data_IF_998606992358
#
_entry.id   IF_998606992358
#
_cell.length_a   1.000
_cell.length_b   1.000
_cell.length_c   1.000
_cell.angle_alpha   90.00
_cell.angle_beta   90.00
_cell.angle_gamma   90.00
#
_symmetry.space_group_name_H-M   'P 1'
#
loop_
_entity.id
_entity.type
_entity.pdbx_description
1 polymer ?
#
# COMPACT_ATOMS: atom_id res chain seq x y z
N UNK A 1 4.82 -18.97 -29.00
CA UNK A 1 5.33 -20.01 -29.60
C UNK A 1 5.29 -19.62 -31.34
N UNK A 2 4.35 -18.96 -31.72
CA UNK A 2 3.81 -18.54 -32.88
C UNK A 2 5.51 -17.76 -33.40
N UNK A 3 5.82 -16.59 -32.79
CA UNK A 3 7.45 -16.37 -33.08
C UNK A 3 8.50 -17.19 -33.56
N UNK A 4 8.94 -18.31 -32.65
CA UNK A 4 9.62 -19.51 -33.11
C UNK A 4 8.99 -20.23 -34.02
N UNK A 5 7.83 -20.73 -34.08
CA UNK A 5 7.66 -21.71 -35.11
C UNK A 5 6.92 -20.55 -36.65
N UNK A 6 7.11 -19.50 -36.55
CA UNK A 6 7.60 -18.96 -37.98
C UNK A 6 9.33 -18.40 -37.81
N UNK A 7 9.93 -18.52 -37.12
CA UNK A 7 11.29 -18.87 -37.13
C UNK A 7 11.67 -20.04 -37.56
N UNK A 8 10.93 -21.14 -37.65
CA UNK A 8 11.37 -22.90 -37.99
C UNK A 8 10.34 -22.55 -39.55
N UNK A 9 10.54 -21.64 -40.30
CA UNK A 9 9.08 -21.71 -41.32
C UNK A 9 8.35 -22.70 -41.49
N UNK A 10 7.75 -22.98 -40.15
CA UNK A 10 6.06 -23.29 -40.74
C UNK A 10 5.19 -22.56 -40.68
N UNK A 11 4.40 -22.61 -41.46
CA UNK A 11 2.99 -21.56 -41.39
C UNK A 11 3.09 -21.27 -40.45
N UNK A 12 3.12 -19.50 -40.45
CA UNK A 12 2.82 -18.67 -39.46
C UNK A 12 1.71 -18.71 -39.22
N UNK A 13 0.69 -19.01 -38.09
CA UNK A 13 -0.90 -18.78 -37.28
C UNK A 13 -1.17 -17.30 -37.33
N UNK A 14 -1.85 -16.66 -37.99
CA UNK A 14 -2.74 -15.65 -37.91
C UNK A 14 -4.15 -15.34 -36.98
N UNK A 15 -4.49 -14.43 -37.01
CA UNK A 15 -5.51 -14.30 -36.03
C UNK A 15 -5.28 -14.11 -34.41
N UNK A 16 -6.41 -13.89 -33.59
CA UNK A 16 -6.57 -14.38 -31.98
C UNK A 16 -5.68 -15.15 -31.65
N UNK A 17 -4.90 -15.40 -30.67
CA UNK A 17 -4.54 -16.09 -29.81
C UNK A 17 -5.51 -17.36 -29.34
N UNK A 18 -5.43 -18.66 -29.72
CA UNK A 18 -6.95 -19.53 -29.49
C UNK A 18 -6.20 -20.35 -27.89
N UNK A 19 -7.27 -20.66 -27.25
CA UNK A 19 -7.16 -21.62 -25.84
C UNK A 19 -5.75 -22.70 -26.02
N UNK A 20 -5.50 -23.45 -26.91
CA UNK A 20 -4.41 -24.62 -27.46
C UNK A 20 -3.31 -24.03 -27.54
N UNK A 21 -3.12 -22.57 -27.78
CA UNK A 21 -2.09 -22.01 -28.15
C UNK A 21 -1.44 -21.86 -27.32
N UNK A 22 -2.29 -21.08 -26.30
CA UNK A 22 -1.82 -20.66 -25.13
C UNK A 22 -1.14 -21.61 -24.21
N UNK A 23 -1.80 -22.63 -23.84
CA UNK A 23 -1.73 -23.82 -22.94
C UNK A 23 -0.55 -24.20 -23.51
N UNK A 24 0.24 -24.96 -24.45
CA UNK A 24 1.06 -25.27 -25.57
C UNK A 24 2.52 -24.31 -25.14
N UNK A 25 1.67 -22.72 -25.29
CA UNK A 25 3.19 -21.98 -24.90
C UNK A 25 3.40 -21.93 -23.07
N UNK A 26 2.20 -22.14 -22.62
CA UNK A 26 2.57 -22.32 -21.31
C UNK A 26 3.39 -24.06 -20.93
N UNK A 27 2.84 -25.14 -21.42
CA UNK A 27 3.55 -26.17 -21.51
C UNK A 27 5.14 -26.29 -22.22
N UNK A 28 5.50 -25.24 -23.08
CA UNK A 28 6.74 -24.70 -23.67
C UNK A 28 7.80 -24.26 -22.79
N UNK A 29 7.00 -22.92 -21.87
CA UNK A 29 8.15 -22.35 -21.10
C UNK A 29 8.42 -23.53 -19.62
N UNK A 30 7.34 -23.91 -19.36
CA UNK A 30 7.43 -24.87 -17.94
C UNK A 30 8.91 -25.84 -18.33
N UNK A 31 8.68 -26.58 -19.92
CA UNK A 31 9.60 -27.61 -20.31
C UNK A 31 11.18 -27.30 -20.06
N UNK A 32 11.24 -25.76 -20.93
CA UNK A 32 12.49 -25.12 -20.70
C UNK A 32 12.95 -25.14 -18.88
N UNK A 33 11.83 -24.01 -18.36
CA UNK A 33 12.20 -24.50 -17.18
C UNK A 33 12.90 -25.05 -16.10
N UNK A 34 11.96 -26.15 -16.29
CA UNK A 34 12.11 -27.21 -15.67
C UNK A 34 13.49 -28.13 -15.92
N UNK A 35 13.89 -28.03 -17.29
CA UNK A 35 15.33 -28.33 -18.01
C UNK A 35 16.47 -27.74 -17.66
N UNK A 36 16.15 -26.68 -17.84
CA UNK A 36 17.69 -25.91 -16.88
C UNK A 36 17.47 -25.85 -15.58
N UNK A 37 16.35 -26.42 -14.73
CA UNK A 37 16.56 -26.21 -13.16
C UNK A 37 16.70 -27.56 -12.68
N UNK A 38 16.43 -28.90 -13.64
CA UNK A 38 16.45 -30.15 -13.02
C UNK A 38 17.41 -31.44 -14.28
N UNK A 39 17.70 -30.89 -15.17
CA UNK A 39 18.47 -31.31 -16.26
C UNK A 39 18.96 -33.02 -15.70
N UNK A 40 19.54 -33.19 -15.04
CA UNK A 40 19.75 -34.19 -14.23
C UNK A 40 18.88 -35.28 -13.56
N UNK A 41 17.95 -34.25 -12.88
CA UNK A 41 16.67 -35.30 -12.32
C UNK A 41 15.90 -35.87 -13.67
N UNK A 42 15.54 -34.77 -14.62
CA UNK A 42 14.97 -35.45 -16.21
C UNK A 42 15.52 -36.71 -16.79
N UNK A 43 16.91 -36.56 -16.72
CA UNK A 43 17.75 -37.44 -17.76
C UNK A 43 17.82 -39.02 -16.97
N UNK A 44 18.00 -39.02 -15.10
CA UNK A 44 17.76 -39.90 -14.85
C UNK A 44 16.47 -40.47 -14.69
N UNK A 45 15.46 -39.90 -15.05
CA UNK A 45 13.70 -40.34 -15.20
C UNK A 45 13.69 -41.27 -16.23
N UNK A 46 14.61 -40.25 -17.51
CA UNK A 46 14.33 -41.12 -18.74
C UNK A 46 14.81 -42.14 -19.09
N UNK A 47 15.93 -42.44 -18.30
CA UNK A 47 16.48 -43.68 -18.32
C UNK A 47 16.34 -44.67 -17.39
N UNK A 48 15.13 -44.50 -16.69
CA UNK A 48 14.54 -44.90 -15.53
C UNK A 48 15.33 -45.21 -14.66
N UNK A 49 16.18 -44.48 -14.16
CA UNK A 49 17.23 -44.31 -12.90
C UNK A 49 16.21 -43.80 -11.71
N UNK A 50 16.87 -44.17 -10.52
CA UNK A 50 16.42 -43.45 -9.72
C UNK A 50 17.23 -41.91 -9.07
N UNK A 51 16.87 -40.82 -8.47
CA UNK A 51 17.39 -39.41 -8.47
C UNK A 51 18.32 -39.40 -7.22
N UNK A 52 19.24 -38.96 -7.83
CA UNK A 52 20.51 -38.64 -6.91
C UNK A 52 19.97 -38.13 -5.35
N UNK A 53 20.67 -38.54 -4.29
CA UNK A 53 20.30 -38.37 -2.99
C UNK A 53 20.21 -37.44 -2.66
N UNK A 54 21.06 -36.36 -3.14
CA UNK A 54 20.80 -34.73 -2.85
C UNK A 54 19.89 -33.72 -3.37
N UNK A 55 19.49 -34.72 -4.53
CA UNK A 55 18.32 -33.98 -5.14
C UNK A 55 17.08 -33.50 -3.94
N UNK A 56 16.57 -32.30 -4.13
CA UNK A 56 15.50 -31.55 -3.38
C UNK A 56 14.05 -32.00 -3.91
N UNK A 57 13.93 -32.68 -5.28
CA UNK A 57 13.08 -33.33 -5.53
C UNK A 57 12.72 -35.28 -5.03
N UNK A 58 13.91 -35.82 -4.55
CA UNK A 58 13.45 -37.21 -4.32
C UNK A 58 12.58 -36.99 -3.49
N UNK A 59 12.44 -36.28 -1.95
CA UNK A 59 10.91 -36.50 -1.26
C UNK A 59 9.54 -36.38 -2.16
N UNK A 60 9.69 -35.65 -3.44
CA UNK A 60 8.43 -35.63 -3.92
C UNK A 60 8.23 -36.69 -4.98
N UNK A 61 8.58 -37.69 -4.89
CA UNK A 61 8.55 -38.90 -5.75
C UNK A 61 8.11 -38.57 -7.36
N UNK A 62 9.04 -37.52 -7.82
CA UNK A 62 8.91 -36.56 -9.15
C UNK A 62 8.81 -38.18 -10.07
N UNK A 63 7.68 -37.74 -11.14
CA UNK A 63 7.92 -38.33 -12.66
C UNK A 63 7.52 -37.90 -13.61
N UNK A 64 7.98 -37.88 -15.15
CA UNK A 64 7.70 -37.60 -16.24
C UNK A 64 6.53 -38.28 -16.92
N UNK A 65 5.64 -37.31 -17.45
CA UNK A 65 4.70 -37.52 -18.12
C UNK A 65 4.70 -37.95 -19.63
N UNK A 66 3.86 -37.93 -20.25
CA UNK A 66 3.61 -38.39 -22.08
C UNK A 66 4.47 -37.70 -22.24
N UNK A 67 4.18 -36.07 -22.20
CA UNK A 67 4.70 -34.92 -22.75
C UNK A 67 6.27 -34.42 -22.00
N UNK A 68 6.86 -35.55 -21.49
CA UNK A 68 7.83 -35.35 -20.73
C UNK A 68 7.97 -33.96 -19.51
N UNK A 69 6.92 -34.05 -19.08
CA UNK A 69 6.80 -32.42 -17.79
C UNK A 69 7.23 -33.31 -17.09
N UNK A 70 8.11 -32.74 -15.54
CA UNK A 70 8.07 -33.15 -14.06
C UNK A 70 7.18 -33.12 -13.49
N UNK A 71 6.68 -33.92 -12.88
CA UNK A 71 5.15 -33.80 -11.87
C UNK A 71 5.53 -34.94 -10.99
N UNK A 72 4.44 -34.30 -9.62
CA UNK A 72 4.65 -34.68 -8.54
C UNK A 72 3.71 -35.82 -8.55
N UNK A 73 4.07 -36.64 -7.71
CA UNK A 73 3.52 -38.11 -7.33
C UNK A 73 2.23 -37.79 -6.14
N UNK A 74 1.25 -37.78 -6.03
CA UNK A 74 0.04 -37.30 -4.99
C UNK A 74 -0.48 -38.87 -4.19
N UNK A 75 -0.78 -38.89 -3.51
CA UNK A 75 -2.06 -39.55 -2.93
C UNK A 75 -3.45 -39.79 -3.29
N UNK A 76 -3.56 -38.25 -4.39
CA UNK A 76 -4.78 -38.19 -4.50
C UNK A 76 -4.95 -38.90 -6.13
N UNK A 77 -4.22 -39.63 -6.30
CA UNK A 77 -4.14 -40.11 -8.41
C UNK A 77 -5.38 -41.56 -8.34
N UNK A 78 -6.02 -41.75 -7.59
CA UNK A 78 -7.20 -42.89 -7.62
C UNK A 78 -8.70 -41.93 -7.79
N UNK A 79 -8.37 -40.76 -7.62
CA UNK A 79 -9.38 -39.59 -7.53
C UNK A 79 -9.99 -39.76 -8.99
N UNK A 80 -11.55 -40.24 -8.92
CA UNK A 80 -12.19 -39.56 -10.16
C UNK A 80 -12.48 -38.43 -10.56
N UNK A 81 -13.08 -37.46 -10.01
CA UNK A 81 -13.26 -36.13 -10.10
C UNK A 81 -12.79 -34.96 -9.78
N UNK A 82 -11.25 -35.40 -9.21
CA UNK A 82 -10.01 -34.55 -9.80
C UNK A 82 -9.13 -34.31 -11.19
N UNK A 83 -8.29 -33.26 -11.83
CA UNK A 83 -8.03 -33.35 -12.90
C UNK A 83 -6.70 -33.55 -12.75
N UNK A 84 -5.95 -34.32 -14.04
CA UNK A 84 -4.46 -34.47 -13.72
C UNK A 84 -3.69 -33.75 -12.97
N UNK A 85 -4.25 -32.30 -13.13
CA UNK A 85 -3.16 -30.87 -12.54
C UNK A 85 -3.22 -31.06 -11.11
N UNK A 86 -4.41 -31.67 -10.34
CA UNK A 86 -4.40 -31.94 -9.04
C UNK A 86 -4.07 -32.63 -8.19
N UNK A 87 -3.72 -33.87 -9.14
CA UNK A 87 -3.58 -34.97 -8.65
C UNK A 87 -1.92 -35.45 -9.41
N UNK A 88 -1.56 -34.22 -10.09
CA UNK A 88 0.13 -34.55 -9.80
C UNK A 88 0.44 -33.21 -10.39
N UNK A 89 0.08 -32.29 -9.83
CA UNK A 89 1.26 -30.85 -10.20
C UNK A 89 2.03 -30.77 -10.41
N UNK A 90 2.24 -29.55 -11.61
CA UNK A 90 3.84 -29.42 -12.27
C UNK A 90 4.84 -29.36 -11.26
N UNK A 91 5.82 -29.75 -11.52
CA UNK A 91 6.79 -29.28 -10.32
C UNK A 91 7.75 -28.04 -11.04
N UNK A 92 7.59 -26.85 -10.19
CA UNK A 92 8.28 -25.37 -10.84
C UNK A 92 9.62 -25.29 -9.79
N UNK A 93 10.68 -24.57 -9.83
CA UNK A 93 11.80 -24.47 -9.18
C UNK A 93 11.25 -22.94 -8.55
N UNK A 94 11.67 -22.12 -7.67
CA UNK A 94 11.35 -21.11 -6.92
C UNK A 94 11.87 -19.61 -7.43
N UNK A 95 12.81 -20.20 -7.84
CA UNK A 95 13.58 -18.51 -8.53
C UNK A 95 13.68 -18.44 -10.11
N UNK A 96 12.45 -18.82 -10.40
CA UNK A 96 12.80 -18.22 -11.79
C UNK A 96 11.78 -17.11 -12.46
N UNK A 97 11.75 -16.49 -13.67
CA UNK A 97 10.93 -15.71 -14.18
C UNK A 97 9.79 -16.27 -14.34
N UNK A 98 9.67 -17.40 -14.97
CA UNK A 98 8.62 -17.88 -15.11
C UNK A 98 7.26 -18.05 -13.94
N UNK A 99 8.10 -18.96 -12.65
CA UNK A 99 6.98 -18.95 -11.38
C UNK A 99 7.05 -17.98 -10.92
N UNK A 100 7.87 -16.84 -11.23
CA UNK A 100 6.54 -15.04 -10.46
C UNK A 100 6.29 -14.71 -11.40
N UNK A 101 5.99 -15.04 -12.76
CA UNK A 101 4.60 -14.56 -13.24
C UNK A 101 3.46 -15.32 -13.17
N UNK A 102 3.63 -16.44 -13.03
CA UNK A 102 2.79 -17.24 -12.54
C UNK A 102 1.86 -17.12 -10.98
N UNK A 103 2.72 -16.86 -10.05
CA UNK A 103 2.74 -16.51 -8.94
C UNK A 103 1.30 -14.89 -9.14
N UNK A 104 1.76 -14.17 -10.12
CA UNK A 104 1.67 -12.53 -10.37
C UNK A 104 0.13 -13.02 -10.71
N UNK A 105 0.38 -13.81 -11.80
CA UNK A 105 -1.39 -14.06 -12.92
C UNK A 105 -2.32 -14.23 -11.88
N UNK A 106 -1.88 -15.66 -10.89
CA UNK A 106 -2.66 -15.77 -9.68
C UNK A 106 -3.14 -15.04 -8.90
N UNK A 107 -2.18 -14.63 -8.13
CA UNK A 107 -2.56 -13.13 -7.28
C UNK A 107 -3.71 -12.14 -7.92
N UNK A 108 -3.68 -11.55 -9.39
CA UNK A 108 -5.03 -11.07 -9.67
C UNK A 108 -5.67 -11.76 -10.10
N UNK A 109 -5.64 -12.98 -10.15
CA UNK A 109 -7.34 -13.42 -10.19
C UNK A 109 -8.24 -13.87 -8.77
N UNK A 110 -6.71 -13.94 -7.84
CA UNK A 110 -7.95 -14.09 -6.24
C UNK A 110 -7.88 -12.63 -5.88
N UNK A 111 -7.72 -12.09 -6.78
CA UNK A 111 -7.88 -10.61 -6.28
C UNK A 111 -7.17 -9.95 -5.36
N UNK A 112 -5.78 -10.17 -5.30
CA UNK A 112 -4.85 -9.52 -4.44
C UNK A 112 -5.56 -10.41 -2.96
N UNK A 113 -5.95 -11.06 -2.89
CA UNK A 113 -6.17 -12.05 -1.56
C UNK A 113 -5.24 -12.58 -0.47
N UNK A 114 -4.32 -11.86 -0.68
CA UNK A 114 -3.38 -12.57 0.09
C UNK A 114 -2.22 -13.96 -0.08
N UNK A 115 -1.19 -14.23 0.56
CA UNK A 115 -0.42 -15.30 0.76
C UNK A 115 -1.20 -16.65 0.33
N UNK A 116 -2.05 -16.84 0.95
CA UNK A 116 -2.89 -17.97 0.90
C UNK A 116 -3.45 -18.11 -0.07
N UNK A 117 -4.73 -17.50 -0.17
CA UNK A 117 -5.40 -17.62 -1.48
C UNK A 117 -4.88 -17.88 -2.91
N UNK A 118 -3.28 -16.82 -2.63
CA UNK A 118 -2.99 -17.50 -4.14
C UNK A 118 -2.38 -18.48 -3.79
N UNK A 119 -1.80 -19.34 -2.61
CA UNK A 119 -1.37 -20.45 -2.93
C UNK A 119 -1.77 -21.84 -3.22
N UNK A 120 -3.39 -21.02 -2.50
CA UNK A 120 -4.34 -22.82 -3.14
C UNK A 120 -4.56 -22.18 -4.82
N UNK A 121 -4.46 -21.39 -5.01
CA UNK A 121 -4.93 -20.83 -6.70
C UNK A 121 -3.69 -21.66 -7.29
N UNK A 122 -2.65 -21.46 -7.22
CA UNK A 122 -1.55 -21.87 -7.74
C UNK A 122 -1.22 -23.48 -7.55
N UNK A 123 -1.66 -23.86 -6.28
CA UNK A 123 -0.97 -25.13 -6.04
C UNK A 123 -2.39 -26.12 -6.89
N UNK A 124 -3.22 -25.97 -7.37
CA UNK A 124 -4.31 -26.23 -8.20
C UNK A 124 -3.91 -26.70 -9.49
N UNK A 125 -2.58 -26.81 -9.93
CA UNK A 125 -1.65 -26.63 -11.26
C UNK A 125 -0.14 -26.89 -11.12
N UNK A 126 0.58 -26.43 -10.22
CA UNK A 126 1.79 -26.36 -9.64
C UNK A 126 2.26 -26.45 -8.55
N UNK A 127 3.32 -27.50 -8.64
CA UNK A 127 4.18 -27.62 -7.12
C UNK A 127 5.65 -26.65 -7.26
N UNK A 128 5.12 -25.30 -6.56
CA UNK A 128 6.48 -25.04 -6.42
C UNK A 128 7.38 -24.92 -5.29
N UNK A 129 8.55 -24.96 -5.42
CA UNK A 129 9.87 -25.83 -3.88
C UNK A 129 9.56 -24.34 -3.46
N UNK A 130 9.59 -24.22 -2.11
CA UNK A 130 9.27 -23.39 -1.22
C UNK A 130 8.18 -22.18 -1.87
N UNK A 131 6.85 -23.04 -1.92
CA UNK A 131 5.98 -21.95 -2.51
C UNK A 131 5.12 -21.10 -1.93
N UNK A 132 4.62 -20.98 -0.38
CA UNK A 132 4.42 -20.41 0.20
C UNK A 132 5.76 -18.98 0.62
N UNK A 133 7.10 -19.33 0.90
CA UNK A 133 8.26 -18.36 0.97
C UNK A 133 8.31 -17.69 -0.45
N UNK A 134 8.24 -17.99 -1.54
CA UNK A 134 8.22 -17.52 -2.75
C UNK A 134 7.49 -16.53 -3.41
N UNK A 135 5.79 -16.83 -2.52
CA UNK A 135 4.34 -15.80 -2.98
C UNK A 135 4.50 -15.08 -2.29
N UNK A 136 4.79 -15.03 -1.21
CA UNK A 136 5.35 -14.24 0.08
C UNK A 136 6.17 -13.22 -0.60
N UNK A 137 7.24 -13.58 -1.49
CA UNK A 137 8.39 -12.62 -1.72
C UNK A 137 7.88 -11.82 -3.15
N UNK A 138 7.01 -12.41 -3.93
CA UNK A 138 6.70 -11.87 -5.37
C UNK A 138 5.28 -11.14 -5.06
N UNK A 139 4.96 -11.26 -3.82
CA UNK A 139 3.30 -10.57 -2.83
C UNK A 139 4.06 -8.96 -2.02
N UNK A 140 4.95 -9.48 -1.84
CA UNK A 140 5.49 -8.21 -0.86
C UNK A 140 6.28 -7.01 -2.35
N UNK A 141 6.10 -7.19 -3.62
CA UNK A 141 6.50 -6.01 -4.56
C UNK A 141 5.20 -5.66 -5.12
N UNK A 142 4.04 -6.06 -4.53
CA UNK A 142 2.84 -5.73 -5.21
C UNK A 142 2.24 -4.53 -4.45
N UNK A 143 2.30 -3.40 -5.68
CA UNK A 143 2.00 -1.96 -4.93
C UNK A 143 0.65 -1.61 -4.67
N UNK A 144 -0.46 -2.34 -5.48
CA UNK A 144 -1.56 -2.70 -4.85
C UNK A 144 -1.62 -2.69 -3.07
N UNK A 145 -1.42 -3.90 -3.12
CA UNK A 145 -1.58 -4.59 -1.53
C UNK A 145 -0.48 -3.92 -0.93
N UNK A 146 0.50 -3.17 -0.77
CA UNK A 146 1.60 -2.42 -0.25
C UNK A 146 0.33 -0.78 0.19
N UNK A 147 -0.23 -0.54 -0.47
CA UNK A 147 -1.02 1.19 -0.54
C UNK A 147 -2.62 0.09 0.66
N UNK A 148 -3.05 -0.54 0.17
CA UNK A 148 -4.07 -1.47 0.75
C UNK A 148 -3.72 -1.86 2.59
N UNK A 149 -2.40 -2.36 2.63
CA UNK A 149 -2.02 -2.71 3.83
C UNK A 149 -1.28 -1.75 4.68
N UNK A 150 -0.78 -0.62 3.97
CA UNK A 150 0.03 0.31 4.80
C UNK A 150 -0.42 0.54 6.00
N UNK A 151 0.42 0.53 7.02
CA UNK A 151 0.04 0.93 8.00
C UNK A 151 -0.08 2.74 8.67
N UNK A 152 -0.51 3.03 9.69
CA UNK A 152 -0.98 4.05 9.46
C UNK A 152 0.69 5.05 9.65
N UNK A 153 0.85 6.35 9.16
CA UNK A 153 1.75 6.88 10.32
C UNK A 153 2.23 6.81 11.43
N UNK A 154 3.08 6.69 11.69
CA UNK A 154 3.45 6.68 13.34
C UNK A 154 3.70 8.31 13.41
N UNK A 155 2.72 8.72 14.13
CA UNK A 155 2.81 10.74 14.61
C UNK A 155 4.14 10.62 15.30
N UNK A 156 5.41 11.18 14.98
CA UNK A 156 6.17 11.67 16.38
C UNK A 156 5.65 12.72 17.05
N UNK A 157 5.17 12.41 18.18
CA UNK A 157 4.43 13.56 19.31
C UNK A 157 5.47 14.56 19.31
N UNK A 158 5.75 15.61 18.57
CA UNK A 158 6.54 16.75 19.46
C UNK A 158 6.22 17.36 20.93
N UNK A 159 7.42 17.63 21.52
CA UNK A 159 7.41 17.88 22.77
C UNK A 159 6.48 19.63 22.43
N UNK A 160 5.73 19.74 23.65
CA UNK A 160 5.01 20.95 23.48
C UNK A 160 5.96 22.50 23.98
N UNK A 161 6.01 23.12 23.21
CA UNK A 161 6.57 24.08 22.93
C UNK A 161 6.93 25.32 24.52
N UNK A 162 7.61 25.66 24.91
CA UNK A 162 7.94 25.89 26.32
C UNK A 162 6.73 26.96 26.53
N UNK A 163 6.32 27.98 25.80
CA UNK A 163 5.08 28.92 26.01
C UNK A 163 3.59 27.92 25.95
N UNK A 164 3.40 26.88 25.87
CA UNK A 164 2.42 25.98 26.89
C UNK A 164 2.55 24.93 28.05
N UNK A 165 3.55 25.72 28.30
CA UNK A 165 4.38 24.64 29.79
C UNK A 165 4.67 25.54 31.03
N UNK A 166 5.18 26.42 30.60
CA UNK A 166 5.58 27.22 31.48
C UNK A 166 4.11 28.18 32.38
N UNK A 167 4.71 28.25 33.48
CA UNK A 167 3.96 29.13 34.19
C UNK A 167 3.66 31.07 33.92
N UNK A 168 2.70 31.23 33.73
CA UNK A 168 2.30 33.09 33.34
C UNK A 168 1.34 33.18 34.02
N UNK A 169 1.26 34.73 34.19
CA UNK A 169 -0.43 35.07 34.34
C UNK A 169 -1.68 34.62 33.18
N UNK A 170 -2.48 34.63 33.35
CA UNK A 170 -3.82 34.60 32.63
C UNK A 170 -3.50 35.77 31.77
N UNK A 171 -3.93 35.06 30.40
CA UNK A 171 -3.86 36.18 29.00
C UNK A 171 -2.45 37.26 28.77
N UNK A 172 -1.66 36.31 29.70
CA UNK A 172 0.04 36.34 28.61
C UNK A 172 0.22 36.03 27.68
N UNK A 173 0.18 35.03 27.15
CA UNK A 173 -0.18 34.30 26.06
C UNK A 173 -1.14 33.48 25.61
N UNK A 174 -1.95 34.46 24.29
CA UNK A 174 -3.03 34.34 23.56
C UNK A 174 -3.09 33.46 22.08
N UNK A 175 -3.72 32.60 22.55
CA UNK A 175 -4.65 31.94 20.69
C UNK A 175 -5.52 32.41 20.20
N UNK A 176 -5.16 33.59 18.91
CA UNK A 176 -6.67 33.92 18.30
C UNK A 176 -6.85 32.93 17.14
N UNK A 177 -8.48 33.62 17.27
CA UNK A 177 -8.97 32.74 16.20
C UNK A 177 -10.25 33.44 15.87
N UNK A 178 -10.88 33.23 14.43
CA UNK A 178 -12.09 33.92 13.85
C UNK A 178 -13.46 32.60 13.75
N UNK A 179 -14.34 32.42 14.29
CA UNK A 179 -15.54 31.39 14.01
C UNK A 179 -16.27 32.33 13.38
N UNK A 180 -17.14 31.49 12.55
CA UNK A 180 -18.38 32.24 11.73
C UNK A 180 -18.15 31.36 9.81
N UNK A 181 -19.00 32.11 9.43
CA UNK A 181 -20.09 33.03 9.52
C UNK A 181 -21.06 32.56 10.48
N UNK A 182 -21.58 33.48 11.09
CA UNK A 182 -23.27 33.73 12.43
C UNK A 182 -23.92 34.36 11.56
N UNK A 183 -25.52 34.14 11.20
CA UNK A 183 -26.13 35.04 10.27
C UNK A 183 -27.33 35.77 12.19
N UNK A 184 -27.28 36.82 11.93
CA UNK A 184 -28.30 37.62 12.31
C UNK A 184 -29.79 37.40 11.95
N UNK A 185 -30.45 37.03 13.06
CA UNK A 185 -31.92 36.80 12.51
C UNK A 185 -32.85 37.75 11.99
N UNK A 186 -32.52 38.97 12.01
CA UNK A 186 -33.35 39.98 11.27
C UNK A 186 -33.14 40.49 9.83
N UNK A 187 -31.40 40.59 10.35
CA UNK A 187 -30.85 41.15 8.90
C UNK A 187 -30.33 40.54 7.94
N UNK A 188 -29.97 39.15 8.06
CA UNK A 188 -29.29 38.10 7.68
C UNK A 188 -27.92 38.66 7.40
N UNK A 189 -27.18 39.45 8.51
CA UNK A 189 -26.00 40.26 8.17
C UNK A 189 -25.17 38.60 8.54
N UNK A 190 -23.81 39.01 7.96
CA UNK A 190 -23.34 38.06 8.25
C UNK A 190 -22.12 38.71 9.46
N UNK A 191 -21.85 37.87 10.47
CA UNK A 191 -21.11 37.98 11.68
C UNK A 191 -19.92 36.94 11.83
N UNK A 192 -19.00 37.11 12.45
CA UNK A 192 -17.69 36.41 13.25
C UNK A 192 -18.08 36.72 14.51
N UNK A 193 -16.81 35.57 15.47
CA UNK A 193 -16.97 35.54 16.51
C UNK A 193 -15.69 35.65 16.21
N UNK A 194 -14.84 36.87 17.17
CA UNK A 194 -13.28 36.57 17.74
C UNK A 194 -13.03 35.48 18.78
N UNK A 195 -12.34 34.55 18.69
CA UNK A 195 -12.39 33.33 19.59
C UNK A 195 -10.46 34.58 20.20
N UNK A 196 -10.57 34.70 21.44
CA UNK A 196 -9.18 34.81 22.18
C UNK A 196 -9.18 33.49 23.41
N UNK A 197 -8.16 32.78 23.42
CA UNK A 197 -7.82 31.82 24.11
C UNK A 197 -6.38 31.65 24.94
N UNK A 198 -7.06 31.53 26.26
CA UNK A 198 -5.60 31.90 27.04
C UNK A 198 -4.57 30.44 26.48
N UNK A 199 -3.52 30.46 26.52
CA UNK A 199 -2.76 29.29 26.39
C UNK A 199 -2.52 28.98 28.20
N UNK A 200 -2.26 29.53 28.61
CA UNK A 200 -2.45 29.29 30.07
C UNK A 200 -3.15 28.70 31.04
N UNK A 201 -4.44 29.35 30.83
CA UNK A 201 -5.89 28.68 31.75
C UNK A 201 -6.42 28.20 30.76
N UNK A 202 -6.65 28.08 29.86
CA UNK A 202 -7.53 27.23 29.07
C UNK A 202 -8.74 28.53 28.87
N UNK A 203 -9.15 29.45 29.21
CA UNK A 203 -10.00 30.67 28.91
C UNK A 203 -10.33 31.47 28.11
N UNK A 204 -11.53 31.31 27.69
CA UNK A 204 -12.08 31.86 26.27
C UNK A 204 -12.79 33.03 26.44
N UNK A 205 -12.37 34.24 25.63
CA UNK A 205 -13.12 35.05 25.47
C UNK A 205 -13.42 35.45 23.97
N UNK A 206 -14.64 35.76 24.18
CA UNK A 206 -15.25 35.90 23.00
C UNK A 206 -15.59 36.84 22.50
N UNK A 207 -15.46 37.92 21.27
CA UNK A 207 -15.96 39.72 20.99
C UNK A 207 -16.46 39.28 19.04
N UNK A 208 -18.00 39.75 19.67
CA UNK A 208 -19.08 39.73 17.91
C UNK A 208 -18.24 40.91 17.32
N UNK A 209 -17.95 40.67 15.89
CA UNK A 209 -17.22 41.19 14.78
C UNK A 209 -17.91 41.24 13.56
N UNK A 210 -18.68 42.29 12.69
CA UNK A 210 -19.10 42.71 11.58
C UNK A 210 -18.22 41.54 10.48
N UNK A 211 -16.78 41.51 10.77
CA UNK A 211 -16.36 41.30 9.50
C UNK A 211 -14.69 40.76 10.34
N UNK A 212 -13.77 40.02 9.19
CA UNK A 212 -12.36 39.54 10.00
C UNK A 212 -11.57 40.42 8.95
N UNK A 213 -11.84 41.66 8.97
CA UNK A 213 -10.88 43.02 8.77
C UNK A 213 -9.96 43.35 9.91
N UNK A 214 -8.70 43.54 9.56
CA UNK A 214 -7.59 44.24 10.32
C UNK A 214 -8.17 45.04 11.51
N UNK A 215 -8.89 46.13 10.81
CA UNK A 215 -9.48 46.67 11.52
C UNK A 215 -10.36 46.94 12.72
N UNK A 216 -11.37 45.85 12.17
CA UNK A 216 -12.32 45.30 13.07
C UNK A 216 -11.92 44.34 14.31
N UNK A 217 -10.30 43.91 13.43
CA UNK A 217 -9.72 42.61 14.76
C UNK A 217 -8.87 43.67 15.50
N UNK A 218 -8.35 44.77 15.30
CA UNK A 218 -7.87 45.77 16.22
C UNK A 218 -8.75 46.28 17.32
N UNK A 219 -9.90 46.75 16.95
CA UNK A 219 -11.01 47.30 17.48
C UNK A 219 -10.98 46.43 18.72
N UNK A 220 -11.41 45.26 18.32
CA UNK A 220 -12.05 44.16 18.87
C UNK A 220 -11.01 44.00 20.18
N UNK A 221 -9.62 43.60 19.75
CA UNK A 221 -8.35 43.14 20.38
C UNK A 221 -8.25 44.70 21.71
N UNK A 222 -8.29 46.21 21.01
CA UNK A 222 -8.09 47.07 22.48
C UNK A 222 -9.04 46.69 23.08
N UNK A 223 -10.47 46.58 23.43
CA UNK A 223 -11.55 46.09 23.86
C UNK A 223 -11.15 44.99 24.60
N UNK A 224 -10.68 43.91 23.97
CA UNK A 224 -9.94 42.57 25.29
C UNK A 224 -8.93 42.88 25.81
N UNK A 225 -7.91 43.70 25.42
CA UNK A 225 -6.73 44.40 26.42
C UNK A 225 -7.15 45.22 27.82
N UNK A 226 -7.98 45.93 27.66
CA UNK A 226 -8.66 47.11 28.32
C UNK A 226 -9.40 46.20 29.29
N UNK A 227 -10.00 44.73 29.42
CA UNK A 227 -10.34 43.93 30.11
C UNK A 227 -9.85 42.99 30.61
N UNK A 228 -8.76 42.68 29.87
CA UNK A 228 -7.83 41.15 30.64
C UNK A 228 -6.36 41.49 30.96
N UNK A 229 -6.27 43.02 30.63
CA UNK A 229 -4.83 43.03 30.56
C UNK A 229 -3.90 43.14 28.85
N UNK A 230 -2.32 43.45 29.24
CA UNK A 230 -1.72 43.30 27.74
C UNK A 230 -1.09 41.64 28.27
N UNK A 231 -1.01 41.10 26.86
CA UNK A 231 -0.55 40.56 26.31
C UNK A 231 0.85 40.44 26.15
N UNK A 232 1.93 39.28 26.48
CA UNK A 232 3.15 39.45 26.09
C UNK A 232 3.44 38.45 24.56
N UNK A 233 2.42 37.83 24.42
CA UNK A 233 2.20 36.58 23.11
C UNK A 233 1.09 36.66 22.71
N UNK A 234 0.99 36.42 20.94
CA UNK A 234 -0.09 36.18 20.37
C UNK A 234 0.58 35.27 19.24
N UNK A 235 -0.78 34.24 19.54
CA UNK A 235 -0.50 33.15 18.30
C UNK A 235 -1.86 33.11 17.63
N UNK A 236 -1.82 32.94 16.04
CA UNK A 236 -3.16 33.15 15.03
C UNK A 236 -2.65 31.83 15.35
N UNK A 237 -3.99 31.05 15.01
CA UNK A 237 -4.18 29.94 15.35
C UNK A 237 -4.90 29.33 13.96
N UNK A 238 -4.96 30.18 12.64
CA UNK A 238 -5.27 30.13 11.61
C UNK A 238 -4.64 29.82 10.72
N UNK A 239 -4.34 28.28 9.48
CA UNK A 239 -3.67 27.82 8.91
C UNK A 239 -4.16 29.18 7.75
N UNK A 240 -2.84 29.74 7.31
CA UNK A 240 -2.30 30.49 6.37
C UNK A 240 -2.66 31.30 5.20
N UNK A 241 -4.56 32.08 5.37
CA UNK A 241 -5.11 32.59 4.68
C UNK A 241 -4.89 34.28 5.47
N UNK A 242 -4.42 34.35 6.22
CA UNK A 242 -3.78 35.77 6.30
C UNK A 242 -2.18 35.88 6.48
N UNK A 243 -1.89 36.73 5.70
CA UNK A 243 -0.57 37.03 5.07
C UNK A 243 0.15 37.51 6.09
N UNK A 244 0.93 36.91 7.66
CA UNK A 244 1.51 37.15 8.20
C UNK A 244 2.65 37.45 8.49
N UNK A 245 3.69 37.74 7.35
CA UNK A 245 4.50 38.33 6.57
C UNK A 245 4.81 39.62 6.70
N UNK A 246 3.73 40.24 7.11
CA UNK A 246 4.51 41.92 7.84
C UNK A 246 3.59 42.01 9.23
N UNK A 247 3.97 41.15 9.94
CA UNK A 247 3.89 41.31 11.70
C UNK A 247 5.20 41.90 12.37
N UNK A 248 6.09 42.69 11.73
CA UNK A 248 7.21 43.37 12.57
C UNK A 248 6.61 43.92 13.69
N UNK A 249 7.48 43.60 14.95
CA UNK A 249 7.50 44.26 16.48
C UNK A 249 7.44 45.29 16.40
N UNK A 250 7.42 46.02 15.22
CA UNK A 250 7.98 47.79 15.36
C UNK A 250 6.90 48.73 14.59
N UNK A 251 5.63 47.84 15.23
CA UNK A 251 4.39 49.06 14.88
C UNK A 251 3.40 48.79 16.18
N UNK A 252 3.87 48.60 17.46
CA UNK A 252 3.27 48.64 18.60
C UNK A 252 4.71 49.83 18.99
N UNK A 253 4.25 50.85 18.72
CA UNK A 253 4.79 52.12 19.51
C UNK A 253 4.58 52.17 20.64
N UNK A 254 6.03 52.33 21.62
CA UNK A 254 5.95 52.57 22.65
C UNK A 254 4.72 53.73 23.34
N UNK A 255 4.14 52.84 24.34
CA UNK A 255 2.76 52.89 25.29
C UNK A 255 3.39 52.16 26.93
#
# INVERSE_FOLDING_TARGET
VRFVNALKRKNAEKGPLTPDELTNAEMFWVRITQNDSYSNEITCLKNNKSLPRDSKLLCLNPFLDSNGILRVTGRLGKSTHLSTFEKHPIILPSKTKLTELLIWDSHKRVFHSGVSHTLVQVSEKYWILKSRQTIKSVLSKCTICKRFNSSPGTQVIAPLPDIRVEQSAPFTIIGVDFAGPLFVKDTNAKQYILLITCAVTRSVHLELVGDMTTDTFLLAFRRFISRRGLCSVVIPIMPAHLNVQNWKSNEFGTF
#
